data_IF_943858105460
#
_entry.id   IF_943858105460
#
_cell.length_a   1.000
_cell.length_b   1.000
_cell.length_c   1.000
_cell.angle_alpha   90.00
_cell.angle_beta   90.00
_cell.angle_gamma   90.00
#
_symmetry.space_group_name_H-M   'P 1'
#
loop_
_entity.id
_entity.type
_entity.pdbx_description
1 polymer ?
#
# COMPACT_ATOMS: atom_id res chain seq x y z
N UNK A 1 -8.17 -21.67 -2.27
CA UNK A 1 -8.68 -20.45 -2.56
C UNK A 1 -8.63 -19.52 -1.27
N UNK A 2 -8.11 -18.06 -1.14
CA UNK A 2 -7.85 -17.21 0.09
C UNK A 2 -9.13 -16.67 0.45
N UNK A 3 -9.93 -16.64 1.64
CA UNK A 3 -11.03 -16.42 2.03
C UNK A 3 -11.82 -14.66 1.31
N UNK A 4 -10.79 -14.15 1.45
CA UNK A 4 -11.33 -13.22 0.82
C UNK A 4 -11.45 -12.98 -0.55
N UNK A 5 -10.88 -13.81 -1.48
CA UNK A 5 -10.99 -14.36 -3.04
C UNK A 5 -12.52 -13.44 -3.24
N UNK A 6 -11.79 -12.40 -4.13
CA UNK A 6 -13.44 -11.35 -4.74
C UNK A 6 -14.11 -12.69 -6.07
N UNK A 7 -15.37 -12.69 -5.54
CA UNK A 7 -16.47 -13.17 -6.32
C UNK A 7 -15.94 -13.34 -8.23
N UNK A 8 -15.53 -14.32 -8.50
CA UNK A 8 -15.17 -14.60 -10.24
C UNK A 8 -16.39 -14.07 -11.36
N UNK A 9 -15.67 -13.82 -12.52
CA UNK A 9 -16.32 -12.84 -13.52
C UNK A 9 -17.74 -14.21 -14.29
N UNK A 10 -17.45 -15.29 -13.70
CA UNK A 10 -18.35 -16.39 -13.97
C UNK A 10 -19.85 -16.33 -12.99
N UNK A 11 -19.28 -16.15 -11.89
CA UNK A 11 -20.27 -16.18 -10.55
C UNK A 11 -20.85 -15.15 -10.87
N UNK A 12 -20.69 -13.53 -11.47
CA UNK A 12 -20.88 -12.36 -11.40
C UNK A 12 -21.98 -12.41 -12.04
N UNK A 13 -21.85 -12.86 -13.44
CA UNK A 13 -22.79 -13.43 -14.35
C UNK A 13 -23.89 -14.24 -14.63
N UNK A 14 -23.47 -15.09 -13.57
CA UNK A 14 -24.57 -16.27 -12.47
C UNK A 14 -25.55 -15.13 -12.35
N UNK A 15 -25.24 -14.77 -11.01
CA UNK A 15 -26.03 -13.86 -9.98
C UNK A 15 -26.86 -13.09 -10.89
N UNK A 16 -26.69 -12.30 -11.98
CA UNK A 16 -26.99 -11.15 -12.42
C UNK A 16 -28.11 -11.78 -13.57
N UNK A 17 -27.72 -13.36 -14.28
CA UNK A 17 -29.10 -13.79 -14.48
C UNK A 17 -29.64 -14.09 -13.79
N UNK A 18 -29.87 -15.01 -12.73
CA UNK A 18 -30.28 -15.64 -11.73
C UNK A 18 -31.48 -14.39 -11.37
N UNK A 19 -30.82 -12.96 -10.82
CA UNK A 19 -31.45 -11.63 -10.49
C UNK A 19 -32.38 -11.45 -11.34
N UNK A 20 -32.25 -11.50 -12.93
CA UNK A 20 -33.21 -11.24 -14.27
C UNK A 20 -33.90 -12.17 -14.20
N UNK A 21 -34.46 -13.15 -13.64
CA UNK A 21 -35.32 -14.29 -13.39
C UNK A 21 -36.10 -14.09 -12.55
N UNK A 22 -35.97 -12.93 -11.88
CA UNK A 22 -37.04 -12.54 -10.63
C UNK A 22 -36.53 -13.20 -9.27
N UNK A 23 -35.22 -13.99 -8.96
CA UNK A 23 -35.06 -14.33 -7.89
C UNK A 23 -34.46 -13.17 -6.96
N UNK A 24 -34.95 -13.00 -5.52
CA UNK A 24 -34.38 -12.15 -4.36
C UNK A 24 -33.08 -12.39 -4.16
N UNK A 25 -33.04 -10.58 -3.76
CA UNK A 25 -31.76 -10.50 -2.82
C UNK A 25 -31.16 -11.34 -2.04
N UNK A 26 -32.00 -11.75 -1.36
CA UNK A 26 -32.22 -12.61 0.25
C UNK A 26 -31.28 -13.99 -0.27
N UNK A 27 -32.14 -14.38 -1.37
CA UNK A 27 -31.85 -15.53 -1.74
C UNK A 27 -30.60 -15.81 -2.59
N UNK A 28 -30.33 -15.29 -3.40
CA UNK A 28 -29.22 -15.14 -4.05
C UNK A 28 -27.82 -15.17 -3.25
N UNK A 29 -27.70 -14.39 -2.06
CA UNK A 29 -26.60 -14.07 -1.02
C UNK A 29 -26.56 -15.03 -0.30
N UNK A 30 -27.78 -15.89 0.14
CA UNK A 30 -27.51 -17.36 1.03
C UNK A 30 -27.33 -18.41 -0.55
N UNK A 31 -27.74 -18.58 -1.34
CA UNK A 31 -27.34 -19.44 -2.23
C UNK A 31 -25.72 -19.08 -2.77
N UNK A 32 -25.03 -18.22 -3.17
CA UNK A 32 -23.56 -17.64 -3.43
C UNK A 32 -22.97 -17.49 -1.98
N UNK A 33 -23.40 -17.66 -0.72
CA UNK A 33 -22.74 -16.99 0.19
C UNK A 33 -21.84 -16.00 1.08
N UNK A 34 -22.48 -15.10 -0.17
CA UNK A 34 -21.74 -13.49 0.12
C UNK A 34 -23.29 -12.47 0.90
N UNK A 35 -22.69 -11.51 1.00
CA UNK A 35 -23.54 -10.48 1.85
C UNK A 35 -24.09 -9.97 0.87
N UNK A 36 -25.53 -9.39 1.58
CA UNK A 36 -25.99 -8.80 0.75
C UNK A 36 -25.96 -7.34 0.20
N UNK A 37 -24.91 -6.35 0.51
CA UNK A 37 -24.15 -5.34 0.27
C UNK A 37 -23.26 -5.88 -0.94
N UNK A 38 -22.74 -6.97 -1.29
CA UNK A 38 -21.97 -7.73 -2.53
C UNK A 38 -22.76 -7.78 -3.81
N UNK A 39 -23.88 -8.21 -3.29
CA UNK A 39 -25.10 -8.67 -4.28
C UNK A 39 -25.58 -7.33 -5.20
N UNK A 40 -25.77 -6.19 -4.23
CA UNK A 40 -26.29 -4.98 -4.52
C UNK A 40 -24.89 -4.62 -5.87
N UNK A 41 -24.07 -4.42 -5.05
CA UNK A 41 -22.53 -4.26 -6.19
C UNK A 41 -22.34 -4.65 -7.31
N UNK A 42 -22.67 -5.90 -7.22
CA UNK A 42 -22.50 -7.16 -8.66
C UNK A 42 -24.24 -6.74 -9.31
N UNK A 43 -25.18 -6.50 -8.93
CA UNK A 43 -26.14 -6.25 -9.94
C UNK A 43 -25.73 -4.76 -10.39
N UNK A 44 -25.41 -3.68 -9.64
CA UNK A 44 -25.03 -2.46 -10.33
C UNK A 44 -24.15 -2.18 -11.56
N UNK A 45 -22.83 -3.21 -11.08
CA UNK A 45 -21.76 -3.15 -11.88
C UNK A 45 -22.40 -4.21 -13.36
N UNK A 46 -23.34 -5.16 -13.23
CA UNK A 46 -23.56 -6.04 -14.40
C UNK A 46 -24.65 -5.22 -15.31
N UNK A 47 -25.56 -4.30 -14.69
CA UNK A 47 -26.30 -3.59 -15.54
C UNK A 47 -25.34 -2.63 -16.24
N UNK A 48 -24.17 -1.97 -15.93
CA UNK A 48 -23.27 -2.05 -17.16
C UNK A 48 -22.23 -2.82 -17.91
N UNK A 49 -22.77 -3.75 -17.77
CA UNK A 49 -22.42 -4.89 -18.20
C UNK A 49 -20.72 -5.49 -17.94
N UNK A 50 -20.55 -5.12 -16.93
CA UNK A 50 -18.75 -5.15 -16.53
C UNK A 50 -18.57 -5.86 -15.48
N UNK A 51 -18.24 -7.02 -16.08
CA UNK A 51 -17.73 -8.53 -15.24
C UNK A 51 -16.59 -8.66 -14.92
N UNK A 52 -15.95 -8.02 -15.37
CA UNK A 52 -14.55 -8.31 -15.21
C UNK A 52 -13.24 -8.44 -13.64
N UNK A 53 -12.55 -8.99 -13.86
CA UNK A 53 -12.09 -8.48 -12.22
C UNK A 53 -10.68 -7.71 -12.53
N UNK A 54 -11.51 -6.51 -12.08
CA UNK A 54 -10.43 -4.90 -11.58
C UNK A 54 -9.35 -5.32 -10.93
N UNK A 55 -8.26 -4.81 -11.53
CA UNK A 55 -6.94 -4.57 -11.01
C UNK A 55 -7.04 -3.87 -9.76
N UNK A 56 -6.58 -4.01 -8.52
CA UNK A 56 -6.62 -2.77 -7.11
C UNK A 56 -5.21 -2.36 -7.73
N UNK A 57 -5.28 -1.32 -8.79
CA UNK A 57 -4.39 -0.03 -8.99
C UNK A 57 -5.03 1.17 -8.74
N UNK A 58 -4.03 1.40 -7.63
CA UNK A 58 -4.50 2.72 -7.53
C UNK A 58 -3.81 3.43 -8.76
N UNK A 59 -4.93 4.67 -9.17
CA UNK A 59 -4.12 5.45 -10.30
C UNK A 59 -3.38 6.55 -9.54
N UNK A 60 -3.42 7.12 -8.43
CA UNK A 60 -2.99 8.09 -7.65
C UNK A 60 -1.52 7.56 -7.65
N UNK A 61 -0.31 6.10 -7.56
CA UNK A 61 0.82 5.90 -8.06
C UNK A 61 1.28 5.98 -9.07
N UNK A 62 -0.01 5.69 -10.51
CA UNK A 62 0.99 6.06 -11.71
C UNK A 62 0.77 7.22 -12.67
N UNK A 63 0.76 8.45 -11.91
CA UNK A 63 0.75 9.45 -12.48
C UNK A 63 2.17 10.38 -12.42
N UNK A 64 2.48 11.02 -13.45
CA UNK A 64 4.40 11.73 -13.69
C UNK A 64 4.35 11.99 -12.24
N UNK A 65 3.28 13.23 -11.72
CA UNK A 65 3.18 13.99 -11.02
C UNK A 65 3.54 12.94 -9.11
N UNK A 66 3.19 11.90 -9.35
CA UNK A 66 3.26 11.33 -7.73
C UNK A 66 5.14 10.54 -7.97
N UNK A 67 5.35 10.10 -9.26
CA UNK A 67 6.29 9.68 -9.69
C UNK A 67 7.62 10.77 -9.36
N UNK A 68 7.32 11.99 -9.83
CA UNK A 68 8.51 12.95 -9.64
C UNK A 68 8.72 13.10 -8.11
N UNK A 69 7.61 13.27 -7.40
CA UNK A 69 7.55 13.74 -6.27
C UNK A 69 8.33 12.36 -5.80
N UNK A 70 8.01 11.24 -5.55
CA UNK A 70 8.90 10.21 -4.86
C UNK A 70 10.35 10.32 -5.57
N UNK A 71 10.79 10.24 -6.67
CA UNK A 71 11.61 10.38 -7.32
C UNK A 71 12.82 11.61 -6.18
N UNK A 72 12.25 12.85 -6.68
CA UNK A 72 12.73 13.79 -5.26
C UNK A 72 12.74 13.86 -3.75
N UNK A 73 12.07 12.73 -2.87
CA UNK A 73 11.92 12.37 -2.10
C UNK A 73 13.28 11.63 -1.60
N UNK A 74 13.29 10.58 -2.85
CA UNK A 74 14.55 9.23 -2.50
C UNK A 74 16.10 9.94 -2.86
N UNK A 75 15.68 11.24 -4.02
CA UNK A 75 17.03 11.86 -4.17
C UNK A 75 17.85 12.81 -2.57
N UNK A 76 16.99 13.46 -2.41
CA UNK A 76 17.21 13.99 -0.95
C UNK A 76 17.68 13.01 -0.21
N UNK A 77 16.81 12.02 0.26
CA UNK A 77 17.28 10.66 1.08
C UNK A 77 18.97 10.21 0.78
N UNK A 78 19.10 9.88 -0.54
CA UNK A 78 20.05 10.08 -0.87
C UNK A 78 21.35 10.76 -0.59
N UNK A 79 21.05 11.90 -0.82
CA UNK A 79 21.82 13.13 -0.59
C UNK A 79 22.28 13.19 0.64
N UNK A 80 21.61 12.94 2.13
CA UNK A 80 21.75 13.01 3.15
C UNK A 80 22.16 11.85 3.79
N UNK A 81 22.31 10.50 3.12
CA UNK A 81 22.89 9.70 3.49
C UNK A 81 24.40 9.80 2.66
N UNK A 82 24.64 10.18 2.15
CA UNK A 82 26.11 10.58 0.82
C UNK A 82 26.62 11.28 2.08
N UNK A 83 26.01 12.69 2.19
CA UNK A 83 26.50 13.72 3.29
C UNK A 83 26.80 13.04 4.75
N UNK A 84 25.92 12.35 5.06
CA UNK A 84 26.63 11.95 6.67
C UNK A 84 27.71 10.56 6.14
N UNK A 85 27.62 9.66 5.61
CA UNK A 85 28.88 8.94 4.89
C UNK A 85 30.30 9.56 4.79
N UNK A 86 29.98 10.88 4.11
CA UNK A 86 31.20 11.91 3.91
C UNK A 86 32.15 12.17 5.45
N UNK A 87 30.88 12.57 6.25
CA UNK A 87 31.79 13.10 7.31
C UNK A 87 32.45 11.61 7.92
N UNK A 88 33.67 12.85 8.01
CA UNK A 88 35.41 11.65 9.03
C UNK A 88 35.06 12.26 9.97
N UNK A 89 34.65 11.57 10.95
CA UNK A 89 34.56 12.39 12.83
C UNK A 89 35.97 13.03 13.08
N UNK A 90 37.36 12.10 12.44
CA UNK A 90 38.55 12.18 13.01
C UNK A 90 39.14 13.52 12.09
N UNK A 91 38.62 13.91 11.15
CA UNK A 91 39.12 15.18 10.39
C UNK A 91 38.78 16.37 10.06
N UNK A 92 39.25 17.49 10.51
CA UNK A 92 38.75 18.70 10.91
C UNK A 92 39.68 19.92 10.60
N UNK A 93 39.37 21.04 9.77
CA UNK A 93 40.29 22.15 9.11
C UNK A 93 40.73 22.73 9.75
N UNK A 94 40.53 23.03 11.19
CA UNK A 94 41.46 23.79 11.86
C UNK A 94 41.92 23.02 12.98
N UNK A 95 43.18 22.83 13.78
CA UNK A 95 43.55 22.41 14.65
C UNK A 95 43.06 22.93 16.09
N UNK A 96 42.29 21.89 16.53
CA UNK A 96 41.39 22.75 17.86
C UNK A 96 40.17 22.12 17.67
N UNK A 97 39.47 22.07 16.76
CA UNK A 97 37.99 21.79 16.48
C UNK A 97 37.58 20.20 17.11
N UNK A 98 38.77 19.62 17.31
CA UNK A 98 38.29 18.26 18.14
C UNK A 98 38.92 18.05 18.78
N UNK A 99 37.96 18.32 20.47
CA UNK A 99 38.54 18.17 21.78
C UNK A 99 37.76 16.71 22.55
N UNK A 100 38.25 15.58 22.64
CA UNK A 100 37.26 15.07 23.30
C UNK A 100 38.19 14.98 24.80
N UNK A 101 36.88 15.08 25.41
CA UNK A 101 37.07 14.84 26.81
C UNK A 101 36.44 13.74 27.35
N UNK A 102 37.71 12.86 27.61
CA UNK A 102 37.07 11.57 28.54
C UNK A 102 36.40 12.27 29.80
N UNK A 103 35.56 11.79 29.94
CA UNK A 103 34.48 12.79 31.13
C UNK A 103 34.27 10.89 32.40
N UNK A 104 34.65 9.65 31.80
CA UNK A 104 34.49 8.57 32.59
C UNK A 104 34.56 8.62 33.92
N UNK A 105 34.22 8.59 34.69
CA UNK A 105 33.99 8.18 36.15
C UNK A 105 34.55 6.61 36.39
N UNK A 106 36.30 7.21 36.79
CA UNK A 106 37.10 5.98 36.95
C UNK A 106 36.43 5.17 38.68
N UNK A 107 36.62 3.81 38.32
CA UNK A 107 36.08 3.19 39.28
C UNK A 107 36.96 3.61 40.59
N UNK A 108 35.89 3.48 41.95
CA UNK A 108 37.04 3.88 42.71
C UNK A 108 37.95 2.63 43.60
N UNK A 109 39.40 3.16 43.74
CA UNK A 109 40.17 1.93 44.17
C UNK A 109 39.95 1.67 45.75
N UNK A 110 39.33 0.34 46.23
CA UNK A 110 38.83 -0.12 47.41
C UNK A 110 40.64 0.09 47.97
#
# INVERSE_FOLDING_TARGET
MHKNTRLLPFIRKAIYSNWQHGQSINSLAREYKVSRPTIYKVIERAKLRNFENRKSVNYRFKTIEYGLRKLSKTEAKLQKRIDRLSIKRYEKDYPGEMVHFDTKRLPLIQ
#
